data_IF_903616043278
#
_entry.id   IF_903616043278
#
_cell.length_a   1.000
_cell.length_b   1.000
_cell.length_c   1.000
_cell.angle_alpha   90.00
_cell.angle_beta   90.00
_cell.angle_gamma   90.00
#
_symmetry.space_group_name_H-M   'P 1'
#
loop_
_entity.id
_entity.type
_entity.pdbx_description
1 polymer ?
#
# COMPACT_ATOMS: atom_id res chain seq x y z
N UNK A 1 -9.93 -12.00 -25.21
CA UNK A 1 -10.17 -11.96 -23.79
C UNK A 1 -11.51 -12.66 -23.44
N UNK A 2 -11.13 -14.11 -23.11
CA UNK A 2 -12.58 -14.65 -22.53
C UNK A 2 -12.98 -14.51 -22.06
N UNK A 3 -14.24 -14.09 -21.40
CA UNK A 3 -15.07 -13.62 -20.19
C UNK A 3 -14.58 -14.40 -18.96
N UNK A 4 -14.47 -16.06 -19.48
CA UNK A 4 -13.94 -16.99 -18.53
C UNK A 4 -12.61 -16.28 -17.84
N UNK A 5 -11.75 -16.04 -18.37
CA UNK A 5 -10.70 -15.50 -17.79
C UNK A 5 -11.03 -15.11 -16.98
N UNK A 6 -11.48 -14.23 -17.63
CA UNK A 6 -11.71 -12.27 -16.85
C UNK A 6 -12.36 -13.09 -15.46
N UNK A 7 -13.64 -13.52 -15.47
CA UNK A 7 -14.11 -14.20 -14.65
C UNK A 7 -13.33 -14.62 -13.02
N UNK A 8 -12.22 -15.75 -14.39
CA UNK A 8 -11.41 -16.46 -13.54
C UNK A 8 -10.48 -15.59 -12.32
N UNK A 9 -10.01 -14.36 -13.21
CA UNK A 9 -9.02 -13.50 -12.58
C UNK A 9 -9.48 -12.64 -10.86
N UNK A 10 -11.13 -12.23 -11.54
CA UNK A 10 -11.80 -11.34 -10.67
C UNK A 10 -12.11 -12.32 -9.54
N UNK A 11 -12.07 -13.75 -9.32
CA UNK A 11 -12.86 -14.72 -8.18
C UNK A 11 -11.02 -15.17 -7.67
N UNK A 12 -10.08 -15.12 -8.28
CA UNK A 12 -8.75 -15.14 -7.40
C UNK A 12 -8.49 -13.48 -6.84
N UNK A 13 -8.75 -12.58 -7.32
CA UNK A 13 -8.50 -11.61 -5.97
C UNK A 13 -9.19 -11.20 -5.30
N UNK A 14 -10.43 -12.18 -4.72
CA UNK A 14 -10.73 -12.25 -3.46
C UNK A 14 -9.96 -12.88 -2.50
N UNK A 15 -9.18 -13.35 -2.45
CA UNK A 15 -7.68 -13.91 -1.37
C UNK A 15 -7.07 -12.33 -1.08
N UNK A 16 -7.27 -11.35 -1.69
CA UNK A 16 -7.08 -9.65 -0.83
C UNK A 16 -8.24 -9.44 -0.31
N UNK A 17 -9.31 -9.84 0.10
CA UNK A 17 -9.83 -9.38 1.07
C UNK A 17 -9.77 -10.04 2.20
N UNK A 18 -9.35 -11.79 2.61
CA UNK A 18 -8.99 -12.40 3.31
C UNK A 18 -7.55 -11.89 3.89
N UNK A 19 -6.72 -11.84 2.90
CA UNK A 19 -5.26 -11.53 3.46
C UNK A 19 -5.16 -9.95 4.27
N UNK A 20 -4.88 -10.12 5.65
CA UNK A 20 -4.93 -8.81 6.40
C UNK A 20 -4.03 -8.45 6.74
N UNK A 21 -3.38 -6.87 6.98
CA UNK A 21 -2.66 -6.07 7.11
C UNK A 21 -1.81 -6.00 8.22
N UNK A 22 -1.37 -5.66 9.15
CA UNK A 22 -0.69 -5.55 10.67
C UNK A 22 -1.33 -4.41 11.23
N UNK A 23 -1.95 -3.57 10.44
CA UNK A 23 -2.84 -2.55 10.91
C UNK A 23 -3.86 -2.78 11.25
N UNK A 24 -4.55 -2.19 12.55
CA UNK A 24 -5.98 -2.62 13.06
C UNK A 24 -6.73 -1.30 12.81
N UNK A 25 -8.09 -1.63 12.60
CA UNK A 25 -8.93 -0.81 12.82
C UNK A 25 -9.63 -0.45 14.20
N UNK A 26 -10.46 0.96 14.27
CA UNK A 26 -11.27 1.17 15.28
C UNK A 26 -11.88 -0.13 15.75
N UNK A 27 -12.69 -0.41 15.26
CA UNK A 27 -13.25 -1.81 15.51
C UNK A 27 -12.73 -3.00 16.58
N UNK A 28 -11.46 -2.86 15.97
CA UNK A 28 -10.21 -3.94 16.88
C UNK A 28 -10.28 -5.11 16.01
N UNK A 29 -10.63 -4.85 14.30
CA UNK A 29 -10.34 -5.85 13.80
C UNK A 29 -8.93 -5.46 12.86
N UNK A 30 -8.26 -6.34 11.93
CA UNK A 30 -7.63 -5.67 11.34
C UNK A 30 -7.75 -5.38 10.03
N UNK A 31 -7.10 -4.45 8.82
CA UNK A 31 -7.59 -4.02 7.88
C UNK A 31 -6.67 -5.15 6.71
N UNK A 32 -8.05 -5.62 5.56
CA UNK A 32 -7.45 -6.50 4.77
C UNK A 32 -6.49 -5.51 3.65
N UNK A 33 -5.87 -6.17 3.11
CA UNK A 33 -5.31 -5.72 1.59
C UNK A 33 -5.91 -4.90 0.82
N UNK A 34 -7.46 -5.57 0.43
CA UNK A 34 -8.42 -4.55 -0.61
C UNK A 34 -8.82 -3.43 0.07
N UNK A 35 -9.01 -3.10 1.22
CA UNK A 35 -9.48 -2.05 1.71
C UNK A 35 -8.17 -0.86 2.08
N UNK A 36 -7.21 -1.69 2.52
CA UNK A 36 -5.71 -0.73 2.45
C UNK A 36 -5.86 0.06 0.49
N UNK A 37 -5.77 -1.06 -0.24
CA UNK A 37 -5.51 -0.47 -1.62
C UNK A 37 -6.88 0.59 -2.09
N UNK A 38 -7.73 -0.01 -1.65
CA UNK A 38 -8.82 0.83 -2.12
C UNK A 38 -8.75 2.37 -1.69
N UNK A 39 -8.58 2.61 -0.11
CA UNK A 39 -8.29 3.87 1.07
C UNK A 39 -7.13 4.31 0.09
N UNK A 40 -6.09 3.71 -0.06
CA UNK A 40 -4.89 4.24 -0.71
C UNK A 40 -5.43 5.04 -2.26
N UNK A 41 -6.11 4.39 -3.49
CA UNK A 41 -6.66 4.74 -4.14
C UNK A 41 -7.88 6.61 -3.91
N UNK A 42 -8.11 6.23 -3.33
CA UNK A 42 -8.85 7.65 -2.92
C UNK A 42 -8.21 8.51 -2.07
N UNK A 43 -7.42 8.45 -1.59
CA UNK A 43 -6.22 9.34 -1.18
C UNK A 43 -5.94 9.82 -1.95
N UNK A 44 -4.95 9.24 -3.08
CA UNK A 44 -4.82 9.56 -4.35
C UNK A 44 -5.13 10.46 -4.95
N UNK A 45 -6.94 10.37 -4.90
CA UNK A 45 -7.69 11.07 -6.07
C UNK A 45 -8.19 11.95 -4.69
N UNK A 46 -8.11 12.18 -3.70
CA UNK A 46 -8.17 13.61 -3.22
C UNK A 46 -7.12 14.50 -3.75
N UNK A 47 -6.24 14.34 -3.66
CA UNK A 47 -4.81 15.07 -3.70
C UNK A 47 -4.53 15.31 -4.92
N UNK A 48 -5.40 15.10 -6.39
CA UNK A 48 -5.03 14.71 -7.66
C UNK A 48 -4.74 16.20 -8.34
N UNK A 49 -5.90 17.46 -7.84
CA UNK A 49 -5.32 18.45 -7.96
C UNK A 49 -4.63 19.53 -7.62
N UNK A 50 -3.47 18.70 -6.50
CA UNK A 50 -1.92 19.45 -6.29
C UNK A 50 -1.35 18.40 -7.00
N UNK A 51 -1.06 18.02 -7.61
CA UNK A 51 -0.40 17.03 -8.76
C UNK A 51 -0.69 16.93 -9.99
N UNK A 52 -0.77 17.92 -10.71
CA UNK A 52 -1.14 17.98 -12.18
C UNK A 52 -0.65 17.57 -12.98
N UNK A 53 0.83 17.26 -12.73
CA UNK A 53 1.96 16.77 -13.70
C UNK A 53 2.13 15.04 -13.42
N UNK A 54 1.30 14.78 -12.83
CA UNK A 54 1.10 13.12 -12.42
C UNK A 54 0.29 12.71 -13.66
N UNK A 55 0.32 11.33 -14.03
CA UNK A 55 -0.69 10.65 -15.04
C UNK A 55 -1.52 10.04 -14.09
N UNK A 56 -3.06 10.79 -13.67
CA UNK A 56 -3.41 9.74 -12.00
C UNK A 56 -3.93 8.72 -12.56
N UNK A 57 -4.55 8.15 -13.68
CA UNK A 57 -5.02 6.90 -13.78
C UNK A 57 -3.95 6.03 -13.87
N UNK A 58 -2.29 6.28 -14.31
CA UNK A 58 -1.07 5.87 -14.01
C UNK A 58 -1.18 5.35 -12.38
N UNK A 59 -0.97 6.40 -11.36
CA UNK A 59 -1.63 6.45 -10.06
C UNK A 59 -2.37 5.64 -9.53
N UNK A 60 -3.44 5.58 -10.30
CA UNK A 60 -4.78 4.86 -9.37
C UNK A 60 -4.39 3.47 -10.07
N UNK A 61 -4.67 3.00 -11.28
CA UNK A 61 -3.78 1.89 -10.94
C UNK A 61 -2.30 1.25 -10.22
N UNK A 62 -1.40 2.27 -10.25
CA UNK A 62 -0.68 1.57 -8.96
C UNK A 62 -1.09 1.28 -7.70
N UNK A 63 -2.09 2.21 -7.10
CA UNK A 63 -2.26 2.12 -5.86
C UNK A 63 -3.46 0.85 -5.86
N UNK A 64 -3.72 0.65 -6.84
CA UNK A 64 -5.06 -0.59 -7.20
C UNK A 64 -4.09 -2.35 -7.31
N UNK A 65 -2.56 -1.89 -7.72
CA UNK A 65 -2.03 -3.12 -7.49
C UNK A 65 -0.31 -2.96 -7.00
N UNK A 66 -0.36 -2.36 -6.11
CA UNK A 66 1.11 -2.35 -5.46
C UNK A 66 1.28 -3.67 -4.75
N UNK A 67 0.14 -4.06 -3.67
CA UNK A 67 0.41 -5.51 -2.88
C UNK A 67 -0.33 -6.69 -3.67
N UNK A 68 -0.51 -6.68 -4.83
CA UNK A 68 -1.56 -8.21 -5.50
C UNK A 68 0.07 -8.69 -4.96
N UNK A 69 1.28 -8.74 -4.72
CA UNK A 69 2.05 -9.96 -4.14
C UNK A 69 1.71 -10.68 -2.96
N UNK A 70 1.28 -9.87 -2.29
CA UNK A 70 0.34 -10.29 -0.91
C UNK A 70 -0.93 -11.43 -0.85
N UNK A 71 -1.33 -11.83 -1.87
CA UNK A 71 -2.63 -12.32 -1.90
C UNK A 71 -1.75 -14.35 -1.86
N UNK A 72 -0.50 -14.56 -1.18
CA UNK A 72 -0.35 -15.70 -1.13
C UNK A 72 0.27 -16.33 -0.10
N UNK A 73 1.26 -15.12 -0.08
CA UNK A 73 2.32 -15.47 1.40
C UNK A 73 1.91 -14.43 2.11
N UNK A 74 0.78 -13.36 2.18
CA UNK A 74 0.25 -12.53 3.43
C UNK A 74 1.35 -11.22 2.95
N UNK A 75 0.85 -10.33 4.14
CA UNK A 75 1.52 -8.96 4.77
C UNK A 75 2.89 -9.44 5.72
N UNK A 76 3.76 -8.82 5.28
CA UNK A 76 4.64 -8.59 6.15
C UNK A 76 5.33 -7.70 6.40
N UNK A 77 5.19 -6.92 7.89
CA UNK A 77 5.04 -5.89 8.27
C UNK A 77 6.47 -5.05 8.21
N UNK A 78 6.23 -3.94 8.32
CA UNK A 78 7.35 -2.68 7.70
C UNK A 78 8.81 -3.37 8.51
N UNK A 79 8.02 -3.67 10.16
CA UNK A 79 9.31 -3.80 11.37
C UNK A 79 10.10 -5.09 11.27
N UNK A 80 9.46 -5.85 10.17
CA UNK A 80 10.33 -7.64 10.26
C UNK A 80 11.63 -7.31 9.05
N UNK A 81 12.82 -7.61 9.49
CA UNK A 81 13.78 -7.27 8.86
C UNK A 81 13.55 -8.71 7.89
N UNK A 82 13.59 -8.31 6.23
CA UNK A 82 13.58 -10.00 5.62
C UNK A 82 14.96 -9.86 4.57
N UNK A 83 14.73 -10.73 3.46
CA UNK A 83 15.42 -11.08 2.61
C UNK A 83 14.66 -9.63 1.91
N UNK A 84 15.32 -9.03 0.91
CA UNK A 84 14.74 -8.03 0.25
C UNK A 84 14.35 -8.57 -1.44
N UNK A 85 15.86 -9.40 -1.72
CA UNK A 85 15.69 -9.93 -3.05
C UNK A 85 14.73 -11.14 -3.17
N UNK A 86 14.49 -11.83 -2.32
CA UNK A 86 13.65 -13.06 -1.66
C UNK A 86 12.14 -12.94 -1.48
N UNK A 87 12.03 -11.30 -1.07
CA UNK A 87 10.48 -10.68 -0.70
C UNK A 87 10.43 -10.31 -2.06
N UNK A 88 10.87 -9.89 -3.13
CA UNK A 88 11.02 -9.49 -4.34
C UNK A 88 10.29 -10.54 -5.21
N UNK A 89 11.06 -11.56 -5.39
CA UNK A 89 10.90 -12.86 -6.01
C UNK A 89 9.43 -13.13 -6.12
N UNK A 90 9.17 -13.60 -4.44
CA UNK A 90 8.09 -13.86 -4.37
C UNK A 90 6.85 -13.24 -4.62
N UNK A 91 6.92 -12.07 -3.95
CA UNK A 91 5.83 -10.82 -4.98
C UNK A 91 5.69 -11.08 -5.98
N UNK A 92 6.46 -11.30 -6.62
CA UNK A 92 6.86 -11.76 -8.66
C UNK A 92 6.13 -12.27 -9.07
N UNK A 93 6.51 -13.70 -8.25
CA UNK A 93 5.41 -15.08 -8.61
C UNK A 93 3.91 -14.94 -8.58
N UNK A 94 4.15 -14.52 -7.30
CA UNK A 94 2.67 -14.20 -6.58
C UNK A 94 1.70 -13.12 -7.40
N UNK A 95 2.37 -12.26 -8.30
CA UNK A 95 1.35 -11.60 -9.19
C UNK A 95 1.41 -11.98 -10.36
N UNK A 96 2.50 -13.08 -10.91
CA UNK A 96 2.18 -13.88 -11.93
C UNK A 96 1.29 -15.16 -11.97
N UNK A 97 1.03 -15.74 -10.58
CA UNK A 97 0.01 -17.03 -10.39
C UNK A 97 -1.33 -15.99 -10.31
N UNK A 98 -1.67 -15.21 -9.69
CA UNK A 98 -2.64 -14.22 -9.35
C UNK A 98 -3.37 -13.71 -11.04
N UNK A 99 -2.32 -13.13 -11.87
CA UNK A 99 -2.79 -12.70 -12.79
C UNK A 99 -2.93 -14.08 -14.39
N UNK A 100 -2.48 -15.23 -13.88
CA UNK A 100 -2.04 -16.03 -14.52
C UNK A 100 -3.27 -16.56 -15.75
N UNK A 101 -4.43 -16.58 -15.38
CA UNK A 101 -5.77 -16.66 -16.24
C UNK A 101 -5.71 -15.88 -17.20
N UNK A 102 -4.79 -14.36 -16.97
CA UNK A 102 -4.95 -13.05 -18.02
C UNK A 102 -4.26 -13.35 -18.97
N UNK A 103 -4.67 -13.24 -20.19
CA UNK A 103 -3.51 -12.70 -21.97
C UNK A 103 -1.80 -12.29 -21.02
N UNK A 104 -1.04 -13.19 -21.07
CA UNK A 104 0.33 -12.74 -21.40
C UNK A 104 0.61 -11.29 -21.39
N UNK A 105 0.51 -10.50 -22.08
CA UNK A 105 0.39 -8.80 -22.28
C UNK A 105 -0.02 -8.40 -21.11
N UNK A 106 -1.33 -8.41 -21.23
CA UNK A 106 -2.06 -8.26 -19.89
C UNK A 106 -1.05 -8.06 -18.38
N UNK A 107 -1.35 -9.74 -18.09
CA UNK A 107 -0.28 -9.50 -16.92
C UNK A 107 1.16 -9.27 -16.72
N UNK A 108 1.90 -9.31 -17.78
CA UNK A 108 3.27 -8.34 -17.98
C UNK A 108 3.14 -7.09 -17.20
N UNK A 109 2.23 -6.32 -18.10
CA UNK A 109 1.74 -5.15 -17.74
C UNK A 109 1.29 -4.51 -16.20
N UNK A 110 0.57 -5.74 -15.68
CA UNK A 110 0.38 -5.67 -14.12
C UNK A 110 1.63 -5.49 -13.60
N UNK A 111 2.37 -7.13 -13.85
CA UNK A 111 3.85 -7.30 -13.14
C UNK A 111 4.09 -6.28 -13.46
N UNK A 112 4.66 -5.05 -14.12
CA UNK A 112 5.70 -4.19 -14.95
C UNK A 112 5.43 -3.02 -13.61
N UNK A 113 3.75 -2.41 -13.40
CA UNK A 113 3.49 -1.69 -12.52
C UNK A 113 4.06 -1.96 -11.14
N UNK A 114 3.85 -3.02 -10.97
CA UNK A 114 3.78 -3.64 -9.53
C UNK A 114 5.26 -3.09 -9.49
N UNK A 115 6.57 -4.00 -10.18
CA UNK A 115 7.90 -3.70 -9.99
C UNK A 115 8.16 -2.13 -10.55
N UNK A 116 7.17 -1.35 -10.75
CA UNK A 116 7.77 0.11 -11.12
C UNK A 116 7.58 0.73 -9.60
N UNK A 117 6.03 0.50 -8.96
CA UNK A 117 5.93 1.08 -7.62
C UNK A 117 7.24 0.38 -7.02
N UNK A 118 7.53 -1.08 -6.55
CA UNK A 118 8.48 -1.71 -5.85
C UNK A 118 9.82 -0.73 -6.09
N UNK A 119 9.93 -0.02 -7.42
CA UNK A 119 11.72 0.78 -7.66
C UNK A 119 11.54 2.05 -7.03
N UNK A 120 10.15 2.77 -7.11
CA UNK A 120 10.34 3.76 -6.64
C UNK A 120 11.02 4.87 -7.31
N UNK A 121 11.44 4.70 -8.21
CA UNK A 121 12.07 5.75 -9.24
C UNK A 121 10.69 7.24 -10.05
N UNK A 122 9.95 6.52 -10.16
CA UNK A 122 9.61 7.41 -11.31
C UNK A 122 8.46 8.23 -10.18
N UNK A 123 7.90 9.66 -10.81
CA UNK A 123 7.39 10.43 -9.61
C UNK A 123 5.79 9.94 -8.94
N UNK A 124 5.01 9.08 -10.29
CA UNK A 124 4.46 8.24 -10.10
C UNK A 124 4.33 7.24 -8.93
N UNK A 125 5.26 6.21 -8.97
CA UNK A 125 5.38 5.52 -7.83
C UNK A 125 6.27 6.18 -6.73
N UNK A 126 7.08 7.22 -6.61
CA UNK A 126 7.46 7.90 -5.45
C UNK A 126 6.10 8.90 -4.89
N UNK A 127 5.11 9.18 -5.56
CA UNK A 127 4.23 9.49 -4.82
C UNK A 127 3.32 8.78 -4.27
N UNK A 128 2.42 7.44 -4.38
CA UNK A 128 2.24 6.43 -4.32
C UNK A 128 3.00 5.69 -2.93
N UNK A 129 3.95 5.84 -3.21
CA UNK A 129 4.97 5.26 -1.73
C UNK A 129 4.90 6.01 -0.64
N UNK A 130 4.99 7.51 -0.96
CA UNK A 130 4.47 8.68 0.40
C UNK A 130 3.54 8.39 0.37
N UNK A 131 2.52 8.35 0.09
CA UNK A 131 0.77 7.95 0.13
C UNK A 131 0.74 6.58 0.92
N UNK A 132 1.21 5.61 0.44
CA UNK A 132 1.12 4.29 1.22
C UNK A 132 1.62 4.41 2.47
N UNK A 133 2.65 5.04 2.88
CA UNK A 133 3.01 5.12 4.24
C UNK A 133 2.66 5.90 4.85
N UNK A 134 2.09 7.55 4.88
CA UNK A 134 1.22 8.10 5.44
C UNK A 134 -0.25 7.60 5.58
N UNK A 135 -0.74 6.46 4.69
CA UNK A 135 -1.89 6.20 4.61
C UNK A 135 -1.54 5.21 5.79
N UNK A 136 -0.91 4.30 5.91
CA UNK A 136 -0.51 3.40 7.10
C UNK A 136 -0.62 3.86 8.12
N UNK A 137 -0.20 5.00 8.45
CA UNK A 137 0.16 5.75 9.94
C UNK A 137 -0.73 6.36 9.94
N UNK A 138 -2.13 6.53 8.73
CA UNK A 138 -2.79 7.13 9.25
C UNK A 138 -4.17 5.76 10.28
N UNK A 139 -3.68 4.94 9.68
CA UNK A 139 -4.58 3.60 9.74
C UNK A 139 -3.73 3.45 11.63
N UNK A 140 -2.34 3.44 11.68
CA UNK A 140 -2.19 3.22 13.27
C UNK A 140 -2.59 4.53 14.14
N UNK A 141 -2.53 5.78 13.61
CA UNK A 141 -3.03 6.63 14.84
C UNK A 141 -4.72 6.52 14.45
N UNK A 142 -5.27 5.88 13.87
CA UNK A 142 -7.32 5.60 14.21
C UNK A 142 -7.53 4.42 14.56
N UNK A 143 -6.70 3.75 14.48
CA UNK A 143 -6.34 1.95 14.53
C UNK A 143 -7.24 1.93 16.44
N UNK A 144 -7.39 0.54 16.97
CA UNK A 144 -7.38 -0.19 18.11
C UNK A 144 -6.23 -0.79 17.96
N UNK A 145 -4.85 -0.34 17.65
CA UNK A 145 -4.11 -1.34 18.42
C UNK A 145 -3.42 -2.09 19.40
N UNK A 146 -3.15 -3.23 19.30
CA UNK A 146 -2.43 -3.50 20.58
C UNK A 146 -1.59 -3.34 21.76
N UNK A 147 -1.66 -4.14 22.76
CA UNK A 147 -0.96 -3.38 24.12
C UNK A 147 0.63 -3.44 23.50
N UNK A 148 1.58 -2.50 23.19
CA UNK A 148 3.21 -3.13 23.20
C UNK A 148 3.31 -2.08 21.83
N UNK A 149 2.30 -2.13 20.94
CA UNK A 149 2.32 -1.18 19.91
C UNK A 149 3.37 0.13 19.84
N UNK A 150 4.07 0.13 18.86
CA UNK A 150 5.60 0.95 18.80
C UNK A 150 4.86 1.84 18.06
N UNK A 151 4.23 3.38 18.50
CA UNK A 151 3.96 4.41 17.85
C UNK A 151 5.36 5.14 17.21
N UNK A 152 6.54 5.14 18.21
CA UNK A 152 7.49 5.95 17.41
C UNK A 152 8.41 5.43 16.70
N UNK A 153 8.31 3.89 15.96
CA UNK A 153 8.29 3.83 14.96
C UNK A 153 7.53 4.66 13.75
N UNK A 154 6.72 4.78 13.89
CA UNK A 154 5.85 5.68 12.64
C UNK A 154 6.60 7.32 12.21
N UNK A 155 7.17 7.84 13.59
CA UNK A 155 7.88 9.05 13.65
C UNK A 155 8.92 8.64 12.28
N UNK A 156 9.15 7.54 11.78
CA UNK A 156 11.02 7.42 10.85
C UNK A 156 10.57 6.81 9.94
N UNK A 157 9.34 5.95 9.75
CA UNK A 157 8.28 5.18 8.60
C UNK A 157 8.32 6.59 7.18
N UNK A 158 9.14 5.87 6.70
CA UNK A 158 9.42 6.36 5.47
C UNK A 158 9.01 7.93 5.48
N UNK A 159 9.45 8.72 6.26
CA UNK A 159 9.90 10.50 6.02
C UNK A 159 10.13 10.45 4.96
N UNK A 160 11.52 10.16 4.40
CA UNK A 160 11.72 10.38 3.29
C UNK A 160 11.20 10.39 1.94
N UNK A 161 9.76 9.89 1.96
CA UNK A 161 8.65 9.87 0.36
C UNK A 161 8.14 10.82 0.77
N UNK A 162 8.12 11.92 2.23
CA UNK A 162 7.03 12.90 2.15
C UNK A 162 7.92 13.99 2.18
N UNK A 163 8.92 14.21 2.40
CA UNK A 163 10.31 15.79 1.97
C UNK A 163 10.36 16.56 0.79
N UNK A 164 9.95 15.52 -0.55
CA UNK A 164 10.02 15.92 -1.40
C UNK A 164 9.04 16.81 -2.26
N UNK A 165 7.97 16.97 -1.71
CA UNK A 165 6.72 17.77 -1.54
C UNK A 165 6.07 18.72 -0.52
N UNK A 166 6.06 19.50 -0.64
CA UNK A 166 5.26 20.62 0.58
C UNK A 166 4.02 20.16 0.73
N UNK A 167 3.15 19.84 0.21
CA UNK A 167 2.05 18.83 0.86
C UNK A 167 1.83 17.95 1.49
N UNK A 168 2.48 16.81 0.84
CA UNK A 168 3.08 15.55 1.70
C UNK A 168 3.55 15.76 3.02
N UNK A 169 4.79 16.54 2.93
CA UNK A 169 5.20 17.38 4.16
C UNK A 169 4.46 17.61 5.23
N UNK A 170 3.04 18.93 4.87
CA UNK A 170 2.25 19.14 5.79
C UNK A 170 1.53 17.98 6.10
N UNK A 171 1.02 16.99 5.03
CA UNK A 171 0.45 15.68 5.78
C UNK A 171 0.93 15.04 6.68
N UNK A 172 2.36 14.74 6.12
CA UNK A 172 3.19 13.57 7.17
C UNK A 172 3.18 14.78 9.02
N UNK A 173 3.41 15.85 8.39
CA UNK A 173 3.33 16.71 10.00
C UNK A 173 2.49 16.44 10.65
N UNK A 174 1.56 17.07 10.20
CA UNK A 174 0.03 16.95 10.92
C UNK A 174 -0.27 15.43 11.79
N UNK A 175 0.15 14.43 10.47
CA UNK A 175 0.22 12.96 11.03
C UNK A 175 0.77 12.37 12.07
N UNK A 176 2.39 12.94 11.83
CA UNK A 176 3.01 13.12 13.21
C UNK A 176 2.90 13.71 14.44
N UNK A 177 1.88 14.59 14.90
CA UNK A 177 1.29 15.07 15.57
C UNK A 177 0.33 13.86 16.77
N UNK A 178 -0.71 13.46 15.68
CA UNK A 178 -1.53 12.40 15.97
C UNK A 178 -1.01 11.11 16.60
N UNK A 179 0.45 10.79 16.43
CA UNK A 179 1.39 10.27 16.50
C UNK A 179 1.75 9.80 17.70
N UNK A 180 2.43 11.37 18.04
CA UNK A 180 2.83 11.81 18.98
C UNK A 180 2.15 12.03 20.44
N UNK A 181 0.94 12.18 19.85
CA UNK A 181 -0.31 12.00 21.14
C UNK A 181 -0.67 10.47 21.78
N UNK A 182 -0.84 9.80 20.63
CA UNK A 182 -1.11 8.65 20.55
C UNK A 182 0.04 7.67 21.82
N UNK A 183 1.60 8.24 21.51
CA UNK A 183 2.73 8.10 22.28
C UNK A 183 2.31 8.50 23.91
N UNK A 184 1.58 9.54 24.27
CA UNK A 184 1.48 10.08 25.40
C UNK A 184 0.63 9.88 25.98
N UNK A 185 -0.89 9.20 25.33
CA UNK A 185 -2.22 8.49 25.54
C UNK A 185 -1.50 7.01 26.03
N UNK A 186 -0.42 6.11 25.66
CA UNK A 186 -0.35 5.14 25.99
C UNK A 186 1.51 4.31 26.61
N UNK A 187 1.57 6.14 27.34
CA UNK A 187 2.97 6.02 28.04
C UNK A 187 2.51 5.86 29.93
#
# INVERSE_FOLDING_TARGET
>A
MDVVEIITFIKELERLKDTTRTAYMKSGRRESVAEHSWRLAMFALALNDQFPELNMPRVIYMCLVHDLGEAYDGDISATIKVDQQEKIRKEEEAVKKLTSSLPRPKSNSILALCKEYNRGITNEAKFVKALDKIETIIQHTQGTNPPGFDYAFNLTYGSEYADHHDILKLLRDEIDKDTKKKMDENA
#
